data_IF_000188835164
#
_entry.id   IF_000188835164
#
_cell.length_a   1.000
_cell.length_b   1.000
_cell.length_c   1.000
_cell.angle_alpha   90.00
_cell.angle_beta   90.00
_cell.angle_gamma   90.00
#
_symmetry.space_group_name_H-M   'P 1'
#
loop_
_entity.id
_entity.type
_entity.pdbx_description
1 polymer ?
#
# COMPACT_ATOMS: atom_id res chain seq x y z
N UNK A 1 14.87 5.01 -9.36
CA UNK A 1 12.87 5.51 -10.13
C UNK A 1 12.33 6.09 -8.51
N UNK A 2 13.24 5.90 -7.44
CA UNK A 2 12.92 6.56 -6.07
C UNK A 2 12.29 7.94 -5.94
N UNK A 3 12.92 8.62 -6.67
CA UNK A 3 12.17 10.40 -6.74
C UNK A 3 11.34 10.42 -6.65
N UNK A 4 10.85 9.59 -8.67
CA UNK A 4 9.88 10.16 -8.84
C UNK A 4 8.38 9.33 -8.29
N UNK A 5 8.41 8.53 -7.77
CA UNK A 5 7.73 7.90 -7.04
C UNK A 5 7.62 9.03 -5.63
N UNK A 6 8.73 9.63 -4.87
CA UNK A 6 7.88 10.30 -3.73
C UNK A 6 7.63 11.34 -4.69
N UNK A 7 8.12 12.40 -5.34
CA UNK A 7 7.52 13.39 -6.20
C UNK A 7 6.01 13.24 -6.88
N UNK A 8 6.13 11.94 -7.11
CA UNK A 8 4.33 11.73 -7.40
C UNK A 8 3.21 11.87 -6.46
N UNK A 9 3.51 10.91 -5.45
CA UNK A 9 2.93 10.94 -4.21
C UNK A 9 2.77 12.14 -3.42
N UNK A 10 3.82 12.87 -3.22
CA UNK A 10 3.53 14.28 -2.72
C UNK A 10 2.97 15.30 -3.39
N UNK A 11 2.88 15.46 -4.58
CA UNK A 11 2.45 16.03 -6.01
C UNK A 11 0.87 15.70 -5.62
N UNK A 12 0.30 14.32 -5.45
CA UNK A 12 -1.07 13.86 -5.27
C UNK A 12 -1.41 14.66 -3.85
N UNK A 13 -1.18 14.00 -2.90
CA UNK A 13 -1.22 15.02 -1.56
C UNK A 13 -1.61 16.26 -1.88
N UNK A 14 -0.54 17.17 -2.15
CA UNK A 14 -0.84 18.66 -2.73
C UNK A 14 -2.41 18.95 -3.25
N UNK A 15 -2.34 18.24 -4.94
CA UNK A 15 -3.32 18.25 -5.21
C UNK A 15 -4.87 18.17 -4.34
N UNK A 16 -4.99 16.78 -3.53
CA UNK A 16 -5.87 16.60 -2.93
C UNK A 16 -6.54 17.50 -1.39
N UNK A 17 -5.07 17.73 -1.10
CA UNK A 17 -5.21 19.07 0.05
C UNK A 17 -5.25 20.53 0.26
N UNK A 18 -4.27 20.77 -1.16
CA UNK A 18 -4.32 22.56 -0.66
C UNK A 18 -4.60 23.25 -2.36
N UNK A 19 -4.25 22.28 -3.56
CA UNK A 19 -4.61 23.09 -5.06
C UNK A 19 -6.73 23.10 -5.04
N UNK A 20 -6.85 24.69 -5.15
CA UNK A 20 -8.10 24.44 -5.91
C UNK A 20 -8.44 24.31 -7.16
N UNK A 21 -9.34 23.65 -7.80
CA UNK A 21 -10.56 23.10 -7.21
C UNK A 21 -10.65 22.12 -6.37
N UNK A 22 -9.56 20.98 -6.69
CA UNK A 22 -9.26 19.61 -6.39
C UNK A 22 -9.71 19.44 -4.84
N UNK A 23 -9.33 20.49 -4.01
CA UNK A 23 -9.06 20.19 -2.93
C UNK A 23 -11.07 20.45 -1.75
N UNK A 24 -11.62 21.11 -2.82
CA UNK A 24 -12.98 21.46 -2.86
C UNK A 24 -13.86 20.00 -3.36
N UNK A 25 -13.55 19.31 -3.76
CA UNK A 25 -13.73 18.32 -4.08
C UNK A 25 -13.71 16.79 -3.39
N UNK A 26 -13.06 17.07 -2.04
CA UNK A 26 -12.68 16.02 -1.18
C UNK A 26 -13.79 15.65 -0.28
N UNK A 27 -14.18 14.60 0.09
CA UNK A 27 -15.42 14.30 1.19
C UNK A 27 -14.90 14.01 2.12
N UNK A 28 -14.57 14.97 3.24
CA UNK A 28 -14.05 14.61 4.34
C UNK A 28 -15.10 14.01 5.36
N UNK A 29 -16.64 13.46 5.02
CA UNK A 29 -17.35 12.95 5.73
C UNK A 29 -17.71 10.98 5.52
N UNK A 30 -16.70 10.86 4.03
CA UNK A 30 -16.82 9.60 3.84
C UNK A 30 -15.48 8.89 4.48
N UNK A 31 -14.39 9.95 4.71
CA UNK A 31 -12.79 9.22 4.88
C UNK A 31 -12.74 9.31 6.55
N UNK A 32 -13.52 8.66 7.09
CA UNK A 32 -13.55 8.83 8.40
C UNK A 32 -12.49 7.96 9.20
N UNK A 33 -11.37 6.84 8.69
CA UNK A 33 -11.09 5.66 8.77
C UNK A 33 -9.74 6.18 9.54
N UNK A 34 -9.56 6.06 10.90
CA UNK A 34 -8.85 6.75 12.06
C UNK A 34 -7.27 5.65 11.32
N UNK A 35 -6.96 6.16 10.69
CA UNK A 35 -5.68 5.64 10.11
C UNK A 35 -3.91 5.62 11.07
N UNK A 36 -4.55 5.72 11.98
CA UNK A 36 -3.32 6.70 12.95
C UNK A 36 -3.45 5.58 14.17
N UNK A 37 -4.46 5.08 14.87
CA UNK A 37 -4.99 3.85 15.69
C UNK A 37 -5.15 2.62 14.83
N UNK A 38 -5.32 2.28 13.56
CA UNK A 38 -5.69 1.02 12.83
C UNK A 38 -3.94 0.60 12.51
N UNK A 39 -3.98 1.68 11.38
CA UNK A 39 -2.50 1.29 10.24
C UNK A 39 -1.07 1.04 10.95
N UNK A 40 -0.93 1.77 11.71
CA UNK A 40 0.69 2.56 12.26
C UNK A 40 0.86 1.29 13.31
N UNK A 41 0.31 0.89 14.26
CA UNK A 41 0.39 -0.07 15.21
C UNK A 41 0.02 -1.45 14.90
N UNK A 42 -0.96 -1.92 14.10
CA UNK A 42 -0.93 -3.15 13.39
C UNK A 42 0.48 -3.29 12.21
N UNK A 43 0.88 -2.46 11.48
CA UNK A 43 2.11 -2.52 11.04
C UNK A 43 3.36 -2.62 12.34
N UNK A 44 3.50 -1.69 13.14
CA UNK A 44 4.42 -1.89 14.23
C UNK A 44 4.56 -3.30 14.29
N UNK A 45 3.36 -3.81 15.40
CA UNK A 45 3.49 -5.44 15.75
C UNK A 45 3.53 -6.69 15.11
N UNK A 46 2.95 -6.30 13.44
CA UNK A 46 3.75 -7.10 12.24
C UNK A 46 4.86 -7.34 12.46
N UNK A 47 5.63 -6.19 11.97
CA UNK A 47 6.64 -5.98 11.83
C UNK A 47 7.86 -6.50 13.16
N UNK A 48 7.29 -6.91 14.32
CA UNK A 48 7.71 -7.41 15.66
C UNK A 48 7.54 -8.82 15.52
N UNK A 49 6.25 -8.92 15.05
CA UNK A 49 6.09 -10.56 14.19
C UNK A 49 7.48 -11.21 13.53
N UNK A 50 7.28 -10.55 12.23
CA UNK A 50 7.98 -10.83 11.31
C UNK A 50 8.90 -10.04 10.73
N UNK A 51 10.14 -9.99 10.71
CA UNK A 51 10.85 -8.65 10.60
C UNK A 51 12.15 -9.95 9.52
N UNK A 52 12.74 -9.17 8.48
CA UNK A 52 14.08 -9.53 8.28
C UNK A 52 15.17 -9.91 9.18
N UNK A 53 15.46 -8.58 10.12
CA UNK A 53 16.80 -8.69 10.64
C UNK A 53 16.61 -7.62 11.75
N UNK A 54 16.86 -7.73 12.72
CA UNK A 54 17.42 -6.81 14.09
C UNK A 54 17.75 -5.32 13.56
N UNK A 55 18.98 -4.94 12.56
CA UNK A 55 19.33 -4.06 12.15
C UNK A 55 18.28 -2.83 12.02
N UNK A 56 18.57 -1.46 12.31
CA UNK A 56 17.74 -1.10 12.07
C UNK A 56 16.94 -0.42 11.01
N UNK A 57 17.76 -0.62 10.00
CA UNK A 57 17.66 -0.35 8.82
C UNK A 57 16.52 -1.75 7.66
N UNK A 58 17.15 -2.84 8.18
CA UNK A 58 16.23 -4.01 7.59
C UNK A 58 15.03 -3.87 8.33
N UNK A 59 14.61 -3.26 9.68
CA UNK A 59 13.37 -3.32 10.61
C UNK A 59 12.72 -2.08 9.86
N UNK A 60 13.06 -1.06 9.90
CA UNK A 60 12.16 -0.03 8.90
C UNK A 60 11.90 -0.43 7.42
N UNK A 61 12.83 -0.68 6.75
CA UNK A 61 11.88 -1.29 5.43
C UNK A 61 11.32 -2.65 5.62
N UNK A 62 11.90 -3.83 6.79
CA UNK A 62 10.56 -4.45 7.19
C UNK A 62 8.94 -3.70 7.44
N UNK A 63 8.75 -2.61 8.37
CA UNK A 63 7.81 -1.53 8.89
C UNK A 63 7.15 -1.20 7.56
N UNK A 64 7.82 -0.64 6.51
CA UNK A 64 7.69 0.08 5.76
C UNK A 64 6.81 -0.91 4.12
N UNK A 65 7.08 -2.53 4.06
CA UNK A 65 6.74 -3.93 3.26
C UNK A 65 5.02 -3.68 3.91
N UNK A 66 5.18 -3.55 5.70
CA UNK A 66 3.93 -4.04 5.96
C UNK A 66 2.81 -2.66 6.42
N UNK A 67 3.27 -1.54 5.94
CA UNK A 67 2.02 -0.36 6.35
C UNK A 67 1.83 -0.34 4.28
N UNK A 68 2.57 -0.66 3.41
CA UNK A 68 2.18 -0.81 2.32
C UNK A 68 1.29 -1.41 1.93
N UNK A 69 1.00 -2.78 2.80
CA UNK A 69 0.20 -4.00 2.35
C UNK A 69 -1.28 -3.18 3.18
N UNK A 70 -1.37 -2.56 4.69
CA UNK A 70 -2.28 -2.15 4.80
C UNK A 70 -2.95 -0.82 4.58
N UNK A 71 -1.93 0.16 3.89
CA UNK A 71 -2.44 1.81 3.39
C UNK A 71 -3.41 1.70 2.24
N UNK A 72 -3.69 0.79 1.81
CA UNK A 72 -4.80 0.76 0.93
C UNK A 72 -6.25 0.42 1.51
N UNK A 73 -6.63 -0.09 2.90
CA UNK A 73 -7.63 -0.17 3.46
C UNK A 73 -8.53 1.12 3.84
N UNK A 74 -7.80 2.33 4.05
CA UNK A 74 -9.10 3.13 3.98
C UNK A 74 -10.08 3.17 2.33
N UNK A 75 -9.16 3.61 1.16
CA UNK A 75 -9.45 3.97 0.25
C UNK A 75 -10.62 2.69 0.17
N UNK A 76 -10.83 1.32 0.06
CA UNK A 76 -11.28 0.36 -0.09
C UNK A 76 -12.60 0.79 0.99
N UNK A 77 -12.43 1.18 2.22
CA UNK A 77 -13.68 1.33 2.72
C UNK A 77 -14.50 2.52 2.18
N UNK A 78 -13.94 3.87 1.76
CA UNK A 78 -14.73 4.54 0.41
C UNK A 78 -15.62 3.94 -0.26
N UNK A 79 -14.77 3.24 -1.23
CA UNK A 79 -15.12 2.91 -2.80
C UNK A 79 -16.26 1.74 -1.85
N UNK A 80 -16.53 0.84 -1.23
CA UNK A 80 -17.55 0.28 -0.37
C UNK A 80 -18.85 0.79 -0.10
N UNK A 81 -18.61 2.20 0.50
CA UNK A 81 -19.13 3.24 0.80
C UNK A 81 -20.04 4.22 -0.31
N UNK A 82 -19.05 4.38 -1.03
CA UNK A 82 -20.20 5.30 -2.64
C UNK A 82 -20.96 4.36 -2.84
N UNK A 83 -21.01 2.74 -3.49
CA UNK A 83 -21.50 1.91 -3.92
C UNK A 83 -21.45 2.12 -5.01
N UNK A 84 -20.70 3.41 -5.84
CA UNK A 84 -20.60 3.48 -7.29
C UNK A 84 -18.70 3.81 -7.39
N UNK A 85 -18.23 2.64 -8.22
CA UNK A 85 -16.77 2.65 -8.94
C UNK A 85 -17.24 3.46 -10.14
N UNK A 86 -16.07 4.82 -10.26
CA UNK A 86 -15.75 5.57 -11.55
C UNK A 86 -15.12 4.67 -12.16
N UNK A 87 -14.71 4.28 -13.53
CA UNK A 87 -14.10 3.54 -14.49
C UNK A 87 -12.71 3.65 -14.66
N UNK A 88 -12.10 5.16 -14.11
CA UNK A 88 -11.11 5.51 -14.28
C UNK A 88 -10.40 4.68 -12.57
N UNK A 89 -11.37 5.04 -11.65
CA UNK A 89 -10.82 4.36 -10.35
C UNK A 89 -10.66 2.98 -10.41
N UNK A 90 -11.37 2.24 -10.99
CA UNK A 90 -11.57 0.79 -11.38
C UNK A 90 -10.12 0.50 -11.87
N UNK A 91 -9.82 0.75 -13.08
CA UNK A 91 -8.46 0.67 -13.67
C UNK A 91 -7.69 1.13 -13.08
N UNK A 92 -7.18 2.35 -12.49
CA UNK A 92 -6.32 2.71 -11.80
C UNK A 92 -5.81 1.22 -10.61
N UNK A 93 -7.17 0.68 -9.75
CA UNK A 93 -6.72 -0.17 -8.78
C UNK A 93 -6.09 -1.44 -9.46
N UNK A 94 -6.81 -1.94 -10.78
CA UNK A 94 -6.78 -2.79 -11.52
C UNK A 94 -4.86 -2.56 -11.97
N UNK A 95 -4.74 -1.80 -12.66
CA UNK A 95 -3.23 -1.74 -12.52
C UNK A 95 -2.37 -1.99 -11.25
N UNK A 96 -2.60 -1.02 -10.01
CA UNK A 96 -2.55 -1.74 -8.84
C UNK A 96 -1.94 -3.09 -8.29
N UNK A 97 -3.01 -4.02 -8.29
CA UNK A 97 -3.49 -5.31 -8.22
C UNK A 97 -2.51 -5.74 -9.02
N UNK A 98 -2.11 -5.46 -10.49
CA UNK A 98 -1.51 -6.23 -11.71
C UNK A 98 -0.23 -6.31 -11.56
N UNK A 99 0.53 -5.02 -11.04
CA UNK A 99 1.80 -4.56 -10.59
C UNK A 99 2.28 -5.73 -9.43
N UNK A 100 1.31 -5.84 -8.36
CA UNK A 100 1.39 -6.12 -7.28
C UNK A 100 1.25 -8.06 -7.87
N UNK A 101 0.77 -8.51 -8.30
CA UNK A 101 0.47 -9.64 -8.85
C UNK A 101 2.19 -10.40 -9.73
N UNK A 102 2.26 -9.32 -10.89
CA UNK A 102 3.57 -9.64 -11.10
C UNK A 102 4.90 -9.49 -10.17
N UNK A 103 4.99 -9.19 -9.12
CA UNK A 103 5.79 -9.46 -8.45
C UNK A 103 5.77 -10.62 -7.32
N UNK A 104 4.54 -10.86 -7.15
CA UNK A 104 4.44 -12.60 -6.43
C UNK A 104 4.82 -13.24 -7.33
N UNK A 105 4.61 -13.85 -9.39
CA UNK A 105 5.20 -14.34 -9.94
C UNK A 105 6.32 -14.09 -10.29
N UNK A 106 7.23 -12.43 -10.09
CA UNK A 106 9.00 -12.58 -9.63
C UNK A 106 9.04 -13.50 -8.72
N UNK A 107 8.63 -13.74 -7.09
CA UNK A 107 9.29 -14.05 -6.53
C UNK A 107 9.18 -15.28 -6.58
N UNK A 108 7.74 -16.55 -7.01
CA UNK A 108 8.05 -17.69 -7.16
C UNK A 108 8.94 -18.04 -8.50
N UNK A 109 9.58 -17.09 -9.44
CA UNK A 109 10.52 -17.58 -10.36
C UNK A 109 11.76 -17.31 -9.44
N UNK A 110 11.74 -16.37 -8.80
CA UNK A 110 13.19 -16.53 -7.49
C UNK A 110 13.18 -17.58 -6.58
N UNK A 111 12.37 -18.36 -5.75
CA UNK A 111 12.05 -19.53 -5.52
C UNK A 111 12.44 -20.99 -6.29
N UNK A 112 11.98 -21.03 -7.67
CA UNK A 112 12.58 -21.77 -8.54
C UNK A 112 13.66 -21.76 -8.76
N UNK A 113 14.76 -20.76 -8.84
CA UNK A 113 15.83 -20.62 -9.03
C UNK A 113 16.96 -20.65 -7.82
N UNK A 114 16.12 -20.90 -6.94
CA UNK A 114 17.17 -21.27 -5.51
C UNK A 114 17.80 -19.73 -5.16
N UNK A 115 17.43 -18.58 -5.09
CA UNK A 115 17.37 -16.98 -5.12
C UNK A 115 17.35 -16.75 -3.54
N UNK A 116 17.80 -16.17 -3.09
CA UNK A 116 17.57 -15.54 -1.96
C UNK A 116 16.43 -14.37 -2.07
N UNK A 117 15.47 -15.15 -0.73
CA UNK A 117 13.85 -14.70 -0.74
C UNK A 117 13.82 -14.18 0.86
N UNK A 118 13.44 -12.80 0.61
CA UNK A 118 13.09 -12.43 2.29
C UNK A 118 11.50 -13.10 2.57
N UNK A 119 11.08 -13.89 3.30
CA UNK A 119 10.05 -14.18 3.63
C UNK A 119 8.42 -13.07 3.86
N UNK A 120 9.28 -12.04 4.65
CA UNK A 120 8.99 -10.75 4.73
C UNK A 120 7.70 -10.06 3.64
N UNK A 121 8.87 -10.05 2.85
CA UNK A 121 8.00 -9.83 1.23
C UNK A 121 7.10 -10.69 0.83
N UNK A 122 7.41 -11.76 0.62
CA UNK A 122 6.17 -12.92 0.38
C UNK A 122 5.04 -12.17 0.80
N UNK A 123 4.98 -12.38 2.10
CA UNK A 123 4.02 -12.67 3.18
C UNK A 123 3.17 -11.24 2.56
N UNK A 124 3.45 -10.46 2.84
CA UNK A 124 3.73 -9.11 2.54
C UNK A 124 2.47 -8.81 1.58
N UNK A 125 3.35 -9.09 0.33
CA UNK A 125 2.96 -9.36 -1.12
C UNK A 125 1.79 -9.73 -1.56
N UNK A 126 1.34 -11.30 -0.64
CA UNK A 126 0.20 -11.90 -0.66
C UNK A 126 -0.92 -10.97 -0.22
N UNK A 127 -0.98 -10.81 0.78
CA UNK A 127 -1.91 -9.89 1.56
C UNK A 127 -2.67 -8.93 0.45
N UNK A 128 -1.27 -8.05 0.10
CA UNK A 128 -1.54 -6.87 -0.18
C UNK A 128 -2.10 -7.12 -2.09
N UNK A 129 -1.91 -8.01 -2.40
CA UNK A 129 -2.26 -8.26 -3.67
C UNK A 129 -3.99 -9.44 -3.59
N UNK A 130 -4.05 -9.68 -2.38
CA UNK A 130 -5.83 -10.09 -1.57
C UNK A 130 -6.26 -9.00 -1.18
N UNK A 131 -5.46 -8.23 -0.78
CA UNK A 131 -6.70 -6.82 -0.53
C UNK A 131 -6.57 -5.67 -2.00
N UNK A 132 -6.13 -5.65 -2.96
CA UNK A 132 -6.95 -5.26 -4.68
C UNK A 132 -7.67 -5.65 -4.90
#
# INVERSE_FOLDING_TARGET
MKILYITATLYTIYLMKYKRPYCGTYDATSDEFNHYLYIYPTALVATLIVHSNFNIIDFLWSYSLWLEALAFIPQIIILNRMQTVENVTSHYIGTLGMYRFFYLLCWAYRYYMNLHIFWTQVITGIIQTAVY
#
